data_IF_886648262712
#
_entry.id   IF_886648262712
#
_cell.length_a   1.000
_cell.length_b   1.000
_cell.length_c   1.000
_cell.angle_alpha   90.00
_cell.angle_beta   90.00
_cell.angle_gamma   90.00
#
_symmetry.space_group_name_H-M   'P 1'
#
loop_
_entity.id
_entity.type
_entity.pdbx_description
1 polymer ?
#
# COMPACT_ATOMS: atom_id res chain seq x y z
N UNK A 1 18.17 -25.18 -19.37
CA UNK A 1 18.59 -24.09 -19.23
C UNK A 1 17.79 -23.48 -18.36
N UNK A 2 17.88 -23.00 -17.23
CA UNK A 2 17.26 -22.22 -16.60
C UNK A 2 16.64 -20.96 -16.40
N UNK A 3 15.61 -20.25 -16.69
CA UNK A 3 15.46 -19.16 -17.13
C UNK A 3 15.73 -18.17 -15.62
N UNK A 4 16.31 -17.65 -15.71
CA UNK A 4 16.83 -16.55 -14.41
C UNK A 4 15.51 -15.75 -14.26
N UNK A 5 15.27 -15.46 -13.15
CA UNK A 5 14.21 -14.71 -12.73
C UNK A 5 14.47 -13.69 -13.33
N UNK A 6 13.30 -12.87 -14.11
CA UNK A 6 14.00 -11.38 -14.07
C UNK A 6 13.61 -10.44 -12.75
N UNK A 7 14.83 -10.00 -12.73
CA UNK A 7 14.57 -8.89 -11.57
C UNK A 7 14.08 -7.55 -12.08
N UNK A 8 12.67 -7.59 -11.76
CA UNK A 8 11.92 -6.98 -11.70
C UNK A 8 12.50 -5.10 -10.97
N UNK A 9 13.39 -4.63 -11.72
CA UNK A 9 13.82 -3.24 -10.06
C UNK A 9 12.78 -2.67 -10.47
N UNK A 10 11.75 -2.14 -9.58
CA UNK A 10 11.19 -1.28 -8.96
C UNK A 10 11.55 -0.24 -8.18
N UNK A 11 11.34 0.42 -9.06
CA UNK A 11 11.90 2.21 -8.90
C UNK A 11 11.66 2.97 -8.28
N UNK A 12 10.45 1.94 -7.15
CA UNK A 12 10.19 3.18 -6.01
C UNK A 12 11.07 2.95 -4.87
N UNK A 13 11.67 3.67 -4.04
CA UNK A 13 12.75 3.58 -2.88
C UNK A 13 12.31 3.94 -1.53
N UNK A 14 10.57 4.78 -1.63
CA UNK A 14 9.81 5.05 -0.65
C UNK A 14 8.38 4.78 -0.30
N UNK A 15 8.07 4.20 0.58
CA UNK A 15 6.70 4.03 0.75
C UNK A 15 6.34 4.61 2.47
N UNK A 16 5.61 5.89 2.53
CA UNK A 16 5.43 5.85 4.24
C UNK A 16 3.68 6.78 4.31
N UNK A 17 3.86 6.35 5.14
CA UNK A 17 2.43 6.96 5.57
C UNK A 17 2.21 8.42 6.44
N UNK A 18 1.50 8.87 5.25
CA UNK A 18 1.43 10.65 5.85
C UNK A 18 0.42 10.98 7.49
N UNK A 19 -0.77 10.55 6.90
CA UNK A 19 -1.78 10.44 8.16
C UNK A 19 -2.71 8.99 8.08
N UNK A 20 -2.33 8.61 9.60
CA UNK A 20 -2.82 7.23 9.94
C UNK A 20 -4.94 7.47 9.99
N UNK A 21 -4.80 6.40 10.26
CA UNK A 21 -6.17 5.83 9.89
C UNK A 21 -7.14 7.19 11.46
N UNK A 22 -8.33 7.49 10.84
CA UNK A 22 -9.03 8.55 12.20
C UNK A 22 -9.58 7.56 13.25
N UNK A 23 -10.15 6.09 12.74
CA UNK A 23 -10.77 5.22 13.26
C UNK A 23 -10.08 3.67 13.15
N UNK A 24 -10.14 3.12 14.40
CA UNK A 24 -10.34 1.30 13.92
C UNK A 24 -11.05 0.68 13.34
N UNK A 25 -10.82 -0.20 12.99
CA UNK A 25 -11.48 -1.18 11.97
C UNK A 25 -12.87 -1.63 13.02
N UNK A 26 -12.13 -1.97 14.34
CA UNK A 26 -13.02 -2.80 15.37
C UNK A 26 -12.59 -2.02 16.59
N UNK A 27 -13.61 -1.93 17.35
CA UNK A 27 -14.11 -0.95 18.68
C UNK A 27 -13.49 -2.14 19.97
N UNK A 28 -12.90 -1.11 20.89
CA UNK A 28 -12.66 -2.09 21.97
C UNK A 28 -13.75 -2.87 22.77
N UNK A 29 -15.35 -1.69 22.85
CA UNK A 29 -16.47 -2.64 22.98
C UNK A 29 -17.07 -3.83 22.42
N UNK A 30 -16.43 -4.48 20.94
CA UNK A 30 -16.40 -5.48 20.30
C UNK A 30 -15.25 -6.89 20.97
N UNK A 31 -13.95 -6.33 21.48
CA UNK A 31 -13.28 -6.66 21.97
C UNK A 31 -13.65 -7.62 23.48
N UNK A 32 -14.36 -6.57 24.15
CA UNK A 32 -14.81 -6.67 25.72
C UNK A 32 -15.79 -7.77 25.42
N UNK A 33 -16.92 -7.86 24.36
CA UNK A 33 -17.97 -8.57 24.27
C UNK A 33 -17.58 -9.86 23.36
N UNK A 34 -16.01 -10.06 22.95
CA UNK A 34 -15.00 -11.26 22.10
C UNK A 34 -14.84 -11.74 23.62
N UNK A 35 -14.22 -11.25 24.79
CA UNK A 35 -13.57 -12.21 25.68
C UNK A 35 -14.77 -12.19 26.61
N UNK A 36 -15.72 -11.34 26.55
CA UNK A 36 -16.58 -11.59 27.89
C UNK A 36 -16.37 -11.04 28.99
N UNK A 37 -15.69 -9.70 28.53
CA UNK A 37 -15.16 -8.69 29.87
C UNK A 37 -16.08 -7.79 30.43
N UNK A 38 -15.61 -7.19 31.55
CA UNK A 38 -16.73 -6.18 31.99
C UNK A 38 -16.06 -4.92 31.21
N UNK A 39 -16.97 -3.83 31.12
CA UNK A 39 -16.54 -2.67 30.44
C UNK A 39 -15.76 -1.99 30.52
N UNK A 40 -14.79 -1.10 30.23
CA UNK A 40 -13.76 -0.59 30.33
C UNK A 40 -12.34 -1.69 31.00
N UNK A 41 -12.63 -2.58 31.01
CA UNK A 41 -11.39 -3.59 31.68
C UNK A 41 -9.96 -3.61 30.50
N UNK A 42 -8.89 -2.93 31.09
CA UNK A 42 -7.83 -3.17 30.34
C UNK A 42 -7.94 -2.46 28.97
N UNK A 43 -8.52 -1.03 28.70
CA UNK A 43 -9.16 -0.21 27.70
C UNK A 43 -7.52 -0.02 26.67
N UNK A 44 -6.79 0.39 27.29
CA UNK A 44 -5.36 1.10 26.71
C UNK A 44 -4.48 0.00 26.23
N UNK A 45 -4.42 -1.17 27.06
CA UNK A 45 -3.87 -2.84 26.58
C UNK A 45 -4.65 -3.01 25.23
N UNK A 46 -6.20 -3.27 25.25
CA UNK A 46 -7.04 -3.70 24.40
C UNK A 46 -6.56 -2.39 22.99
N UNK A 47 -6.71 -1.26 22.89
CA UNK A 47 -6.56 -0.49 21.78
C UNK A 47 -5.16 -0.67 21.34
N UNK A 48 -4.34 -0.54 21.87
CA UNK A 48 -2.71 -1.22 21.64
C UNK A 48 -2.53 -2.45 20.70
N UNK A 49 -3.41 -3.26 21.42
CA UNK A 49 -4.00 -4.95 20.67
C UNK A 49 -4.05 -4.49 19.33
N UNK A 50 -5.44 -3.67 19.22
CA UNK A 50 -6.09 -3.17 17.95
C UNK A 50 -5.32 -2.68 16.91
N UNK A 51 -4.78 -1.79 17.08
CA UNK A 51 -3.64 -0.88 16.30
C UNK A 51 -2.60 -2.10 15.90
N UNK A 52 -2.03 -2.84 16.44
CA UNK A 52 -0.70 -4.02 16.46
C UNK A 52 -1.77 -4.62 15.01
N UNK A 53 -2.50 -5.66 15.76
CA UNK A 53 -3.42 -6.16 14.76
C UNK A 53 -3.54 -6.01 13.72
N UNK A 54 -4.39 -4.56 13.35
CA UNK A 54 -4.58 -3.61 12.16
C UNK A 54 -3.19 -3.41 11.45
N UNK A 55 -1.75 -3.41 11.54
CA UNK A 55 -0.89 -2.96 11.03
C UNK A 55 -0.24 -4.20 10.62
N UNK A 56 -0.39 -5.24 11.72
CA UNK A 56 0.21 -6.76 11.18
C UNK A 56 -0.65 -6.68 9.75
N UNK A 57 -2.17 -7.15 9.62
CA UNK A 57 -3.20 -7.07 8.67
C UNK A 57 -2.80 -6.57 7.65
N UNK A 58 -2.46 -4.86 7.32
CA UNK A 58 -2.14 -4.22 6.95
C UNK A 58 -0.56 -4.71 5.49
N UNK A 59 0.26 -4.55 7.05
CA UNK A 59 1.24 -5.41 6.50
C UNK A 59 1.36 -6.84 5.40
N UNK A 60 0.47 -7.80 5.75
CA UNK A 60 0.35 -8.90 5.23
C UNK A 60 -0.29 -8.70 4.03
N UNK A 61 -1.39 -8.65 3.93
CA UNK A 61 -2.30 -8.13 2.68
C UNK A 61 -2.15 -6.88 1.88
N UNK A 62 -1.57 -6.02 1.98
CA UNK A 62 -0.81 -4.87 1.45
C UNK A 62 -2.14 -3.84 1.36
N UNK A 63 -3.05 -4.27 1.72
CA UNK A 63 -3.99 -3.43 2.21
C UNK A 63 -3.99 -2.34 3.25
N UNK A 64 -4.78 -0.81 2.46
CA UNK A 64 -4.94 -0.30 3.67
C UNK A 64 -6.71 -0.66 3.93
N UNK A 65 -6.73 -0.27 5.75
CA UNK A 65 -8.31 -0.76 6.28
C UNK A 65 -9.35 -0.30 5.77
N UNK A 66 -8.92 1.58 6.65
CA UNK A 66 -9.79 2.60 6.98
C UNK A 66 -8.98 3.36 6.52
N UNK A 67 -9.70 5.07 5.69
CA UNK A 67 -8.99 5.65 5.03
C UNK A 67 -7.52 6.50 5.74
N UNK A 68 -6.59 6.52 5.00
CA UNK A 68 -4.63 6.77 5.10
C UNK A 68 -4.20 7.27 4.34
N UNK A 69 -3.93 8.59 4.06
CA UNK A 69 -3.22 9.16 3.29
C UNK A 69 -1.50 8.75 3.42
N UNK A 70 -1.08 8.20 2.21
CA UNK A 70 0.30 7.53 1.75
C UNK A 70 0.89 8.49 0.49
N UNK A 71 2.67 8.80 0.91
CA UNK A 71 3.64 8.77 0.05
C UNK A 71 4.42 7.75 -0.62
N UNK A 72 4.16 7.99 -2.08
CA UNK A 72 5.07 6.78 -2.69
C UNK A 72 6.43 7.89 -3.24
N UNK A 73 7.69 7.74 -3.37
CA UNK A 73 8.83 8.27 -3.62
C UNK A 73 9.13 7.73 -4.48
N UNK A 74 9.56 8.13 -5.42
CA UNK A 74 10.46 7.40 -6.88
C UNK A 74 11.69 8.44 -7.09
N UNK A 75 12.52 7.55 -7.73
CA UNK A 75 13.96 8.00 -7.86
C UNK A 75 13.44 8.80 -9.41
N UNK A 76 12.68 8.14 -10.13
CA UNK A 76 12.29 8.30 -11.44
C UNK A 76 11.11 7.76 -12.21
N UNK A 77 10.62 8.48 -13.15
CA UNK A 77 9.29 7.63 -14.12
C UNK A 77 9.97 5.85 -14.17
N UNK A 78 8.90 5.07 -13.98
CA UNK A 78 8.93 4.15 -14.75
C UNK A 78 9.14 4.09 -16.45
N UNK A 79 9.99 3.40 -16.76
CA UNK A 79 10.37 2.97 -18.09
C UNK A 79 11.46 4.32 -18.45
N UNK A 80 11.93 5.54 -17.58
CA UNK A 80 12.96 6.61 -17.94
C UNK A 80 14.04 6.51 -17.76
N UNK A 81 14.71 5.75 -16.76
CA UNK A 81 16.14 5.62 -16.45
C UNK A 81 16.46 4.02 -16.58
N UNK A 82 15.69 2.80 -17.38
CA UNK A 82 16.68 1.91 -17.30
C UNK A 82 17.47 1.73 -18.36
N UNK A 83 19.04 1.35 -18.56
CA UNK A 83 19.64 0.99 -19.70
C UNK A 83 19.10 0.17 -20.38
N UNK A 84 18.27 1.11 -21.99
CA UNK A 84 18.10 -0.03 -23.02
C UNK A 84 19.34 -0.78 -23.42
N UNK A 85 20.61 -0.86 -22.79
CA UNK A 85 21.38 -1.36 -23.43
C UNK A 85 21.84 -2.55 -22.42
N UNK A 86 21.12 -3.53 -23.13
CA UNK A 86 21.50 -4.82 -22.77
C UNK A 86 22.02 -5.93 -23.85
N UNK A 87 22.80 -4.99 -24.28
CA UNK A 87 23.61 -5.27 -25.86
C UNK A 87 22.91 -6.17 -26.80
N UNK A 88 21.92 -6.00 -26.92
CA UNK A 88 20.58 -6.97 -27.81
C UNK A 88 19.90 -6.68 -28.67
N UNK A 89 19.07 -5.47 -28.00
CA UNK A 89 18.11 -4.91 -29.06
C UNK A 89 18.22 -3.23 -29.16
N UNK A 90 18.61 -2.33 -30.27
CA UNK A 90 18.41 -1.46 -31.30
C UNK A 90 16.80 -1.29 -31.42
N UNK A 91 15.64 -1.45 -31.36
CA UNK A 91 14.39 -0.57 -31.10
C UNK A 91 14.56 1.10 -31.16
N UNK A 92 13.90 1.21 -32.38
CA UNK A 92 13.71 2.46 -32.93
C UNK A 92 12.74 3.36 -31.79
N UNK A 93 12.92 4.18 -31.14
CA UNK A 93 11.79 4.75 -30.05
C UNK A 93 10.81 4.84 -30.61
N UNK A 94 10.55 5.12 -31.71
CA UNK A 94 9.07 4.74 -32.18
C UNK A 94 8.66 3.68 -31.62
N UNK A 95 9.32 2.45 -31.56
CA UNK A 95 8.45 1.51 -31.59
C UNK A 95 8.27 0.98 -29.72
N UNK A 96 9.26 1.46 -29.22
CA UNK A 96 9.27 1.57 -27.80
C UNK A 96 8.11 2.35 -27.45
N UNK A 97 7.53 2.96 -28.15
CA UNK A 97 6.17 4.27 -27.70
C UNK A 97 5.30 2.81 -28.21
N UNK A 98 5.24 2.24 -28.91
CA UNK A 98 4.57 1.53 -29.98
C UNK A 98 4.29 0.30 -28.83
N UNK A 99 5.34 -0.70 -28.06
CA UNK A 99 4.96 -1.89 -27.79
C UNK A 99 4.73 -1.69 -25.92
N UNK A 100 3.82 -0.47 -26.22
CA UNK A 100 2.78 -0.80 -24.54
C UNK A 100 3.59 -0.41 -23.40
N UNK A 101 4.99 -0.30 -23.55
CA UNK A 101 5.78 -0.67 -21.75
C UNK A 101 5.27 1.00 -21.08
N UNK A 102 4.95 0.01 -20.06
CA UNK A 102 4.26 0.78 -18.77
C UNK A 102 4.03 2.34 -18.50
N UNK A 103 2.96 2.82 -19.33
CA UNK A 103 2.23 4.01 -18.78
C UNK A 103 1.98 4.54 -17.92
N UNK A 104 2.25 3.52 -16.76
CA UNK A 104 2.02 3.55 -15.33
C UNK A 104 2.77 3.40 -14.08
N UNK A 105 2.01 3.73 -12.83
CA UNK A 105 3.13 3.77 -11.58
C UNK A 105 1.88 2.85 -10.57
N UNK A 106 2.20 1.47 -10.32
CA UNK A 106 1.99 1.32 -9.41
C UNK A 106 1.84 1.80 -7.84
N UNK A 107 0.61 1.79 -7.40
CA UNK A 107 0.18 2.45 -6.25
C UNK A 107 0.15 1.54 -4.88
N UNK A 108 1.56 0.96 -3.79
CA UNK A 108 1.77 -0.34 -3.22
C UNK A 108 0.47 -0.19 -2.43
N UNK A 109 -0.20 0.75 -1.31
CA UNK A 109 -1.37 0.07 -0.91
C UNK A 109 -2.53 -0.02 -1.73
N UNK A 110 -3.37 -1.02 -1.31
CA UNK A 110 -4.31 -1.12 -1.92
C UNK A 110 -5.61 -0.80 -0.64
N UNK A 111 -6.55 -0.18 -0.90
CA UNK A 111 -8.27 -0.02 -2.17
C UNK A 111 -7.70 1.69 -2.62
N UNK A 112 -7.33 1.54 -3.54
CA UNK A 112 -6.73 3.20 -4.05
C UNK A 112 -8.06 4.12 -4.30
N UNK A 113 -8.76 5.45 -3.32
CA UNK A 113 -9.13 6.18 -3.18
C UNK A 113 -9.20 7.34 -4.24
N UNK A 114 -8.18 7.65 -4.33
CA UNK A 114 -7.49 9.10 -5.07
C UNK A 114 -6.38 9.11 -5.28
N UNK A 115 -5.69 9.73 -5.63
CA UNK A 115 -4.23 10.61 -6.10
C UNK A 115 -4.56 12.43 -5.63
N UNK A 116 -3.61 12.36 -4.57
CA UNK A 116 -4.47 14.10 -3.94
C UNK A 116 -2.89 15.14 -4.58
N UNK A 117 -1.56 14.49 -4.87
CA UNK A 117 -0.87 15.59 -5.11
C UNK A 117 0.40 15.04 -6.07
N UNK A 118 0.82 15.47 -7.37
CA UNK A 118 2.23 14.45 -7.73
C UNK A 118 3.28 16.35 -8.27
N UNK A 119 4.20 15.72 -7.26
CA UNK A 119 5.59 16.61 -7.36
C UNK A 119 6.59 16.21 -7.73
N UNK A 120 7.39 16.54 -8.88
CA UNK A 120 8.66 16.43 -9.00
C UNK A 120 9.32 17.36 -8.61
N UNK A 121 11.16 16.95 -8.70
CA UNK A 121 12.23 18.03 -8.19
C UNK A 121 12.66 18.03 -9.53
N UNK A 122 13.48 19.13 -9.57
CA UNK A 122 14.98 19.66 -10.32
C UNK A 122 15.84 19.35 -9.72
N UNK A 123 17.13 19.61 -10.39
CA UNK A 123 18.47 19.27 -10.01
C UNK A 123 18.44 20.33 -8.87
N UNK A 124 17.84 21.59 -8.53
CA UNK A 124 18.28 22.52 -7.43
C UNK A 124 17.36 22.29 -6.31
N UNK A 125 16.20 21.19 -6.04
CA UNK A 125 15.54 20.54 -5.38
C UNK A 125 14.41 21.69 -5.30
N UNK A 126 14.13 22.40 -6.33
CA UNK A 126 12.66 23.17 -6.60
C UNK A 126 11.52 22.23 -7.06
N UNK A 127 10.39 22.22 -6.20
CA UNK A 127 9.94 21.26 -6.74
C UNK A 127 8.48 21.74 -7.61
N UNK A 128 7.78 21.09 -8.22
CA UNK A 128 6.92 21.72 -9.47
C UNK A 128 5.72 20.68 -9.14
N UNK A 129 4.37 21.31 -9.22
CA UNK A 129 3.52 20.14 -9.15
C UNK A 129 2.44 20.03 -10.71
N UNK A 130 2.30 18.62 -10.44
CA UNK A 130 2.00 17.78 -12.15
C UNK A 130 0.54 17.80 -11.72
N UNK A 131 -0.09 18.17 -13.21
CA UNK A 131 -1.57 18.62 -12.97
C UNK A 131 -1.85 17.22 -13.21
N UNK A 132 -2.93 16.42 -12.34
CA UNK A 132 -3.33 15.57 -12.28
C UNK A 132 -4.50 15.02 -13.66
N UNK A 133 -4.95 16.01 -14.43
CA UNK A 133 -5.46 15.66 -15.41
C UNK A 133 -4.39 14.89 -16.61
N UNK A 134 -3.39 15.06 -16.61
CA UNK A 134 -2.45 14.00 -17.23
C UNK A 134 -2.59 12.47 -17.03
N UNK A 135 -3.02 12.32 -15.96
CA UNK A 135 -3.23 10.97 -15.55
C UNK A 135 -4.67 10.56 -15.36
N UNK A 136 -4.52 8.89 -15.25
CA UNK A 136 -6.11 8.14 -15.16
C UNK A 136 -5.71 7.69 -13.75
N UNK A 137 -6.46 7.89 -13.01
CA UNK A 137 -6.15 7.11 -11.73
C UNK A 137 -7.10 5.73 -11.81
N UNK A 138 -6.43 4.12 -12.52
CA UNK A 138 -7.14 3.08 -12.65
C UNK A 138 -7.65 2.75 -10.79
N UNK A 139 -8.15 2.69 -10.40
CA UNK A 139 -8.86 2.06 -9.10
C UNK A 139 -9.47 1.12 -8.89
N UNK A 140 -9.91 0.51 -10.20
CA UNK A 140 -10.16 -1.13 -10.66
C UNK A 140 -9.12 -2.38 -10.31
N UNK A 141 -8.05 -1.88 -10.64
CA UNK A 141 -6.84 -2.62 -10.77
C UNK A 141 -6.25 -3.22 -8.97
N UNK A 142 -5.94 -4.60 -8.72
CA UNK A 142 -5.20 -4.52 -7.79
C UNK A 142 -4.10 -4.72 -7.26
N UNK A 143 -3.06 -3.98 -7.19
CA UNK A 143 -3.08 -2.67 -6.75
C UNK A 143 -3.44 -1.81 -7.57
N UNK A 144 -3.83 -0.38 -7.28
CA UNK A 144 -4.19 0.81 -8.04
C UNK A 144 -3.17 0.89 -8.62
N UNK A 145 -3.06 1.56 -9.97
CA UNK A 145 -2.09 2.66 -10.45
C UNK A 145 -2.76 4.00 -10.80
N UNK A 146 -1.67 4.80 -11.15
CA UNK A 146 -1.64 6.06 -11.88
C UNK A 146 -1.28 5.90 -13.55
N UNK A 147 -1.92 6.04 -14.31
CA UNK A 147 -1.74 5.80 -16.32
C UNK A 147 -1.58 7.46 -16.72
N UNK A 148 -0.14 7.08 -17.00
CA UNK A 148 -0.07 8.35 -18.41
C UNK A 148 -1.16 8.22 -19.46
N UNK A 149 -1.67 9.51 -19.78
CA UNK A 149 -2.60 9.74 -21.02
C UNK A 149 -2.16 10.00 -22.36
N UNK A 150 -2.38 9.10 -23.34
CA UNK A 150 -1.61 8.61 -24.48
C UNK A 150 -1.57 10.46 -25.07
N UNK A 151 -1.83 11.18 -24.61
CA UNK A 151 -1.83 12.95 -25.20
C UNK A 151 -0.76 13.40 -23.91
N UNK A 152 0.06 12.83 -22.88
CA UNK A 152 0.61 13.43 -21.80
C UNK A 152 2.31 12.63 -22.06
N UNK A 153 2.64 13.50 -21.70
CA UNK A 153 4.34 12.92 -21.55
C UNK A 153 4.76 13.05 -19.91
N UNK A 154 5.49 11.85 -19.50
CA UNK A 154 6.03 12.08 -18.48
C UNK A 154 6.53 13.63 -18.06
N UNK A 155 6.27 13.81 -17.36
CA UNK A 155 6.97 15.69 -16.11
C UNK A 155 8.32 15.30 -15.93
N UNK A 156 9.23 15.99 -16.43
CA UNK A 156 10.75 16.49 -16.16
C UNK A 156 11.25 16.04 -14.63
N UNK A 157 11.61 14.51 -14.57
CA UNK A 157 12.23 14.20 -13.01
C UNK A 157 13.79 14.93 -13.38
N UNK A 158 14.17 15.65 -12.48
CA UNK A 158 15.59 15.95 -12.91
C UNK A 158 16.69 15.88 -11.65
N UNK A 159 16.22 15.52 -10.27
CA UNK A 159 16.91 15.00 -9.26
C UNK A 159 17.69 13.51 -9.32
N UNK A 160 18.53 13.44 -9.27
CA UNK A 160 19.04 11.67 -9.23
C UNK A 160 18.16 10.88 -8.27
N UNK A 161 17.97 11.42 -7.00
CA UNK A 161 17.18 10.06 -5.65
C UNK A 161 15.75 11.42 -5.19
N UNK A 162 14.82 10.28 -5.48
CA UNK A 162 13.72 11.14 -4.47
C UNK A 162 12.96 12.61 -5.48
N UNK A 163 13.41 12.10 -7.05
CA UNK A 163 12.83 13.00 -7.87
C UNK A 163 11.08 13.34 -8.49
N UNK A 164 10.85 12.13 -7.94
CA UNK A 164 8.88 12.23 -7.62
C UNK A 164 8.14 11.99 -6.34
N UNK A 165 7.19 12.59 -6.27
CA UNK A 165 6.74 12.64 -4.47
C UNK A 165 5.33 12.11 -5.64
N UNK A 166 4.44 11.07 -5.09
CA UNK A 166 3.07 10.92 -4.64
C UNK A 166 2.24 11.00 -4.01
N UNK A 167 1.27 11.87 -3.59
CA UNK A 167 0.62 11.82 -2.01
C UNK A 167 -0.69 11.07 -2.72
N UNK A 168 -1.22 10.28 -2.02
CA UNK A 168 -2.45 9.30 -2.96
C UNK A 168 -2.90 9.00 -1.11
N UNK A 169 -4.49 9.34 -1.79
CA UNK A 169 -5.60 7.82 -0.40
C UNK A 169 -5.68 6.86 -0.74
N UNK A 170 -6.05 6.07 0.29
CA UNK A 170 -6.24 3.92 -0.04
C UNK A 170 -7.09 3.94 1.60
N UNK A 171 -7.71 2.65 1.37
CA UNK A 171 -9.27 2.22 2.22
C UNK A 171 -9.92 1.53 1.80
N UNK A 172 -10.32 1.05 2.53
CA UNK A 172 -11.96 0.51 2.60
C UNK A 172 -12.88 1.67 2.34
N UNK A 173 -12.87 2.85 3.28
CA UNK A 173 -13.40 3.74 3.49
C UNK A 173 -13.54 4.20 5.12
N UNK A 174 -13.86 5.14 5.43
CA UNK A 174 -13.72 6.13 6.72
C UNK A 174 -14.45 5.42 8.06
N UNK A 175 -15.40 4.31 7.76
CA UNK A 175 -16.15 4.08 8.76
C UNK A 175 -15.19 2.01 9.13
N UNK A 176 -15.68 1.85 9.96
CA UNK A 176 -14.81 0.25 10.73
C UNK A 176 -15.79 -0.60 9.45
N UNK A 177 -17.51 -0.22 9.24
CA UNK A 177 -18.28 -1.08 8.55
C UNK A 177 -18.07 -1.22 7.32
N UNK A 178 -17.00 -0.19 6.48
CA UNK A 178 -16.67 -0.36 5.49
C UNK A 178 -15.48 -1.71 4.99
N UNK A 179 -14.83 -1.99 6.39
CA UNK A 179 -14.11 -3.14 5.89
C UNK A 179 -14.73 -4.34 5.88
N UNK A 180 -14.26 -5.22 5.05
CA UNK A 180 -14.93 -6.70 5.45
C UNK A 180 -15.30 -7.32 6.26
N UNK A 181 -16.05 -7.63 6.91
CA UNK A 181 -16.59 -8.39 7.87
C UNK A 181 -15.69 -9.43 8.45
N UNK A 182 -15.46 -10.39 7.32
CA UNK A 182 -14.25 -11.36 7.17
C UNK A 182 -12.54 -11.02 8.17
N UNK A 183 -12.24 -9.60 7.67
CA UNK A 183 -10.97 -8.92 8.09
C UNK A 183 -11.59 -8.97 9.75
N UNK A 184 -12.32 -7.92 9.79
CA UNK A 184 -13.08 -7.39 10.80
C UNK A 184 -13.27 -8.66 11.87
N UNK A 185 -13.85 -9.85 12.31
CA UNK A 185 -13.89 -10.86 12.48
C UNK A 185 -12.39 -11.37 13.16
N UNK A 186 -11.50 -11.65 11.78
CA UNK A 186 -10.26 -12.05 11.79
C UNK A 186 -9.24 -11.10 12.77
N UNK A 187 -9.77 -9.83 12.73
CA UNK A 187 -8.80 -8.69 13.74
C UNK A 187 -9.15 -9.44 15.12
N UNK A 188 -10.66 -9.19 15.52
CA UNK A 188 -10.71 -9.41 16.60
C UNK A 188 -10.62 -10.86 17.45
N UNK A 189 -10.35 -11.81 16.21
CA UNK A 189 -9.80 -13.43 16.63
C UNK A 189 -8.11 -13.07 16.94
N UNK A 190 -7.54 -12.58 16.07
CA UNK A 190 -6.42 -11.85 16.42
C UNK A 190 -5.87 -11.53 18.22
N UNK A 191 -6.77 -10.28 18.43
CA UNK A 191 -6.49 -9.55 19.33
C UNK A 191 -7.22 -10.24 20.33
N UNK A 192 -8.29 -10.58 20.71
CA UNK A 192 -8.35 -12.04 21.80
C UNK A 192 -7.41 -13.11 21.94
N UNK A 193 -6.72 -13.55 20.76
CA UNK A 193 -5.91 -14.37 21.04
C UNK A 193 -4.57 -13.73 21.69
N UNK A 194 -4.30 -12.76 21.45
CA UNK A 194 -3.22 -11.50 21.92
C UNK A 194 -3.17 -11.57 23.38
N UNK A 195 -4.46 -11.50 24.09
CA UNK A 195 -4.91 -10.79 25.10
C UNK A 195 -4.78 -12.10 26.42
N UNK A 196 -5.46 -13.14 25.58
CA UNK A 196 -5.48 -14.08 26.29
C UNK A 196 -3.89 -14.83 26.55
N UNK A 197 -2.82 -14.50 26.01
CA UNK A 197 -1.43 -15.22 26.00
C UNK A 197 -0.81 -14.17 26.19
N UNK A 198 -0.90 -12.91 26.59
CA UNK A 198 -0.44 -11.87 27.70
C UNK A 198 0.46 -12.15 28.33
N UNK A 199 1.55 -11.70 28.25
CA UNK A 199 2.57 -12.39 29.29
C UNK A 199 3.72 -13.94 28.99
N UNK A 200 2.92 -14.60 27.60
CA UNK A 200 3.78 -15.58 27.44
C UNK A 200 4.46 -14.84 26.25
N UNK A 201 5.37 -15.81 25.20
CA UNK A 201 6.44 -15.41 24.28
C UNK A 201 5.28 -15.27 22.77
N UNK A 202 4.35 -14.66 23.11
CA UNK A 202 3.18 -14.80 21.70
C UNK A 202 3.25 -13.41 21.01
N UNK A 203 4.28 -12.86 19.87
CA UNK A 203 4.10 -11.93 19.49
C UNK A 203 2.82 -11.84 18.31
N UNK A 204 2.55 -10.67 17.67
CA UNK A 204 2.05 -10.64 17.44
C UNK A 204 1.72 -11.47 15.45
N UNK A 205 2.92 -12.16 15.44
CA UNK A 205 2.97 -12.95 13.84
C UNK A 205 2.03 -13.97 14.57
N UNK A 206 2.66 -14.43 15.89
CA UNK A 206 2.31 -15.82 16.72
C UNK A 206 0.81 -15.71 16.61
N UNK A 207 0.25 -14.53 17.22
CA UNK A 207 -1.19 -14.78 17.58
C UNK A 207 -2.24 -14.81 16.36
N UNK A 208 -1.54 -14.01 14.75
CA UNK A 208 -1.87 -14.27 14.13
C UNK A 208 -2.20 -15.80 13.52
N UNK A 209 -1.18 -16.82 13.48
CA UNK A 209 -1.23 -17.54 13.13
C UNK A 209 -2.09 -18.90 14.04
N UNK A 210 -1.87 -18.55 15.53
CA UNK A 210 -2.44 -19.13 16.45
C UNK A 210 -4.36 -19.10 16.39
N UNK A 211 -4.46 -17.83 16.05
CA UNK A 211 -5.80 -17.59 15.76
C UNK A 211 -6.47 -18.30 14.16
N UNK A 212 -5.80 -18.29 13.65
CA UNK A 212 -6.25 -18.74 12.51
C UNK A 212 -6.12 -17.39 11.35
N UNK A 213 -6.05 -16.23 11.57
CA UNK A 213 -6.48 -14.76 10.81
C UNK A 213 -5.84 -14.92 9.77
N UNK A 214 -4.28 -15.90 9.62
CA UNK A 214 -3.14 -15.98 8.69
C UNK A 214 -4.31 -16.42 7.08
N UNK A 215 -5.07 -17.00 7.62
CA UNK A 215 -5.53 -17.72 6.36
C UNK A 215 -6.55 -16.75 5.84
N UNK A 216 -6.90 -15.70 6.63
CA UNK A 216 -8.10 -14.77 6.12
C UNK A 216 -7.01 -14.26 5.26
N UNK A 217 -6.30 -13.54 5.86
CA UNK A 217 -5.57 -12.70 5.45
C UNK A 217 -4.96 -12.90 3.87
N UNK A 218 -3.97 -14.14 4.14
CA UNK A 218 -3.55 -14.54 2.71
C UNK A 218 -4.75 -14.65 1.36
N UNK A 219 -6.12 -14.88 2.20
CA UNK A 219 -7.30 -14.36 0.83
C UNK A 219 -6.99 -12.92 0.47
N UNK A 220 -6.80 -12.48 1.04
CA UNK A 220 -7.29 -10.88 0.91
C UNK A 220 -5.80 -10.11 0.47
N UNK A 221 -4.78 -11.05 0.24
CA UNK A 221 -3.25 -10.51 -0.28
C UNK A 221 -3.55 -10.23 -1.42
N UNK A 222 -2.73 -8.39 -1.48
CA UNK A 222 -2.49 -7.91 -3.07
C UNK A 222 -1.52 -8.71 -3.39
N UNK A 223 -1.81 -9.48 -4.81
CA UNK A 223 -0.82 -10.13 -5.42
C UNK A 223 -0.15 -8.79 -6.07
N UNK A 224 1.44 -9.04 -6.06
CA UNK A 224 2.40 -8.44 -6.72
C UNK A 224 2.65 -8.83 -7.98
N UNK A 225 2.02 -8.32 -9.00
CA UNK A 225 1.95 -9.08 -10.74
C UNK A 225 3.64 -8.56 -11.28
#
# INVERSE_FOLDING_TARGET
>A
MALRPRVQYTHYRGHARITPPAVEPIQASEVWDQLRLDQNTDTSLIELYITAAREQCEEVTGRALITQSWKLTLDNWPNQGEPWWDGVKQLPISELRASGRASWVILPRYRLQGVDEIRVFDFDGNTETVPLEQFIEDKQQEPGRLVLRSTATWPIALQRANAVEIDYTAGYGDDPEDVPAALRVALLQMVATMYEHRGDDCSAVDAMRQSGAKAVFDRFKVQRV
#
